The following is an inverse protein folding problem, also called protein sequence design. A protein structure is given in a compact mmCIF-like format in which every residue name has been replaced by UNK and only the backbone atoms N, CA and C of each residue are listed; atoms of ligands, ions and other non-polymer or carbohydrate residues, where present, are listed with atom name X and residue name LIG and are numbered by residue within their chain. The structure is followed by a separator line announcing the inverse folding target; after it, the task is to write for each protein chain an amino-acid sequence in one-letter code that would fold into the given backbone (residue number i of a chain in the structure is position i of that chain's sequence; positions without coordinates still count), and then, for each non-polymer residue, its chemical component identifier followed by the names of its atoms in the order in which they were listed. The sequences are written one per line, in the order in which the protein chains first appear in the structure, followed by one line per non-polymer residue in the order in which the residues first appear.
data_IF_683088926787
#
_entry.id   IF_683088926787
#
_cell.length_a   1.000
_cell.length_b   1.000
_cell.length_c   1.000
_cell.angle_alpha   90.00
_cell.angle_beta   90.00
_cell.angle_gamma   90.00
#
_symmetry.space_group_name_H-M   'P 1'
#
loop_
_entity.id
_entity.type
_entity.pdbx_description
1 polymer ?
#
# COMPACT_ATOMS: atom_id res chain seq x y z
N UNK A 1 -23.35 24.37 -4.19
CA UNK A 1 -22.38 25.00 -4.84
C UNK A 1 -21.01 24.14 -4.34
N UNK A 2 -20.03 24.29 -5.35
CA UNK A 2 -18.98 23.10 -5.36
C UNK A 2 -18.14 23.70 -4.17
N UNK A 3 -17.14 22.66 -4.68
CA UNK A 3 -16.40 22.82 -2.92
C UNK A 3 -15.50 24.36 -3.71
N UNK A 4 -15.37 23.82 -5.00
CA UNK A 4 -14.24 24.66 -5.83
C UNK A 4 -14.76 26.31 -6.04
N UNK A 5 -16.49 26.29 -5.98
CA UNK A 5 -16.99 27.26 -6.33
C UNK A 5 -17.12 28.29 -4.66
N UNK A 6 -17.01 27.86 -4.04
CA UNK A 6 -16.54 28.13 -2.51
C UNK A 6 -15.49 29.22 -2.29
N UNK A 7 -14.86 28.32 -2.85
CA UNK A 7 -12.98 28.60 -2.65
C UNK A 7 -12.79 30.10 -3.69
N UNK A 8 -13.26 29.79 -5.08
CA UNK A 8 -13.25 30.74 -6.06
C UNK A 8 -13.83 32.28 -5.41
N UNK A 9 -15.01 31.97 -4.52
CA UNK A 9 -15.82 33.09 -4.23
C UNK A 9 -14.97 34.27 -3.35
N UNK A 10 -13.92 33.49 -2.57
CA UNK A 10 -13.25 34.40 -1.91
C UNK A 10 -11.37 34.23 -2.65
N UNK A 11 -11.76 34.21 -3.71
CA UNK A 11 -10.26 34.52 -4.19
C UNK A 11 -9.09 33.01 -3.51
N UNK A 12 -9.67 32.28 -3.36
CA UNK A 12 -8.44 31.18 -3.01
C UNK A 12 -8.26 29.73 -3.95
N UNK A 13 -6.54 29.39 -3.80
CA UNK A 13 -6.69 28.50 -4.78
C UNK A 13 -7.03 27.17 -4.11
N UNK A 14 -7.20 26.16 -4.22
CA UNK A 14 -7.49 24.69 -3.84
C UNK A 14 -6.06 24.60 -3.13
N UNK A 15 -5.26 24.35 -4.41
CA UNK A 15 -3.34 23.59 -3.63
C UNK A 15 -3.22 24.73 -3.01
N UNK A 16 -3.17 26.08 -2.92
CA UNK A 16 -2.99 27.28 -1.51
C UNK A 16 -3.47 26.51 -0.42
N UNK A 17 -4.75 26.73 -0.21
CA UNK A 17 -5.50 25.91 0.61
C UNK A 17 -5.33 24.40 1.90
N UNK A 18 -4.24 23.65 0.59
CA UNK A 18 -4.11 22.46 1.29
C UNK A 18 -2.69 22.28 1.44
N UNK A 19 -2.18 22.94 0.72
CA UNK A 19 -0.76 23.16 1.19
C UNK A 19 -0.02 23.64 2.56
N UNK A 20 -0.90 25.24 2.47
CA UNK A 20 -0.04 25.68 3.51
C UNK A 20 -0.20 25.22 5.10
N UNK A 21 0.41 25.71 6.12
CA UNK A 21 0.37 25.27 7.03
C UNK A 21 -1.11 25.66 8.11
N UNK A 22 -1.61 25.66 9.07
CA UNK A 22 -2.54 25.93 9.70
C UNK A 22 -2.57 27.38 9.87
N UNK A 23 -1.23 28.42 10.16
CA UNK A 23 -1.24 29.61 10.62
C UNK A 23 -0.91 29.89 9.51
N UNK A 24 -0.18 29.81 8.35
CA UNK A 24 -0.62 30.81 7.09
C UNK A 24 -1.91 30.93 6.96
N UNK A 25 -2.47 29.62 6.54
CA UNK A 25 -4.12 29.65 6.31
C UNK A 25 -4.89 30.52 7.23
N UNK A 26 -4.51 30.59 8.54
CA UNK A 26 -5.39 31.60 9.31
C UNK A 26 -5.42 32.83 8.99
N UNK A 27 -3.87 33.42 8.61
CA UNK A 27 -3.24 34.83 8.38
C UNK A 27 -4.35 34.90 6.89
N UNK A 28 -4.16 34.25 5.70
CA UNK A 28 -4.75 34.24 4.88
C UNK A 28 -6.39 34.71 4.56
N UNK A 29 -7.30 33.87 5.85
CA UNK A 29 -8.75 33.77 5.77
C UNK A 29 -8.13 35.72 6.75
N UNK A 30 -7.89 35.65 7.58
CA UNK A 30 -7.92 37.60 8.41
C UNK A 30 -7.83 38.55 7.59
N UNK A 31 -6.69 38.77 6.74
CA UNK A 31 -6.14 39.10 5.82
C UNK A 31 -7.53 39.61 4.47
N UNK A 32 -8.07 38.43 4.21
CA UNK A 32 -9.03 38.34 3.42
C UNK A 32 -10.68 38.85 3.82
N UNK A 33 -10.63 39.39 5.29
CA UNK A 33 -11.54 39.68 6.54
C UNK A 33 -13.07 38.44 5.86
N UNK A 34 -12.54 37.49 6.19
CA UNK A 34 -13.79 36.69 5.52
C UNK A 34 -14.46 36.27 6.72
N UNK A 35 -15.85 36.25 6.81
CA UNK A 35 -16.81 35.90 8.03
C UNK A 35 -16.60 34.82 8.90
N UNK A 36 -16.28 34.62 9.88
CA UNK A 36 -16.37 33.57 10.75
C UNK A 36 -17.47 32.07 10.63
N UNK A 37 -18.67 32.65 10.27
CA UNK A 37 -19.52 31.09 9.08
C UNK A 37 -18.59 30.65 8.25
N UNK A 38 -18.13 31.46 7.00
CA UNK A 38 -17.41 31.23 5.97
C UNK A 38 -16.07 30.36 6.08
N UNK A 39 -15.37 31.05 7.00
CA UNK A 39 -14.01 29.97 7.75
C UNK A 39 -14.12 28.72 8.42
N UNK A 40 -15.16 28.27 8.79
CA UNK A 40 -15.62 27.05 9.09
C UNK A 40 -16.28 26.16 8.04
N UNK A 41 -16.49 26.70 6.87
CA UNK A 41 -16.69 25.91 5.54
C UNK A 41 -15.86 25.82 5.61
N UNK A 42 -14.50 26.68 5.20
CA UNK A 42 -13.16 26.62 4.45
C UNK A 42 -12.34 25.64 4.89
N UNK A 43 -12.68 25.49 6.63
CA UNK A 43 -11.59 24.73 6.95
C UNK A 43 -11.81 23.26 6.40
N UNK A 44 -13.47 23.26 6.52
CA UNK A 44 -13.98 21.73 6.49
C UNK A 44 -13.93 21.20 4.24
N UNK A 45 -13.86 22.29 4.07
CA UNK A 45 -13.40 21.90 1.99
C UNK A 45 -11.85 21.30 2.24
N UNK A 46 -11.03 22.50 3.18
CA UNK A 46 -9.80 21.85 3.18
C UNK A 46 -9.39 20.68 4.05
N UNK A 47 -9.71 19.90 4.79
CA UNK A 47 -10.39 18.52 5.31
C UNK A 47 -10.71 17.74 4.37
N UNK A 48 -11.91 17.91 3.87
CA UNK A 48 -12.27 17.12 3.05
C UNK A 48 -11.55 16.80 1.46
N UNK A 49 -10.44 17.88 0.72
CA UNK A 49 -9.52 17.78 -0.52
C UNK A 49 -8.57 16.85 0.88
N UNK A 50 -7.55 17.09 1.93
CA UNK A 50 -7.14 16.33 2.80
C UNK A 50 -7.38 15.13 2.48
N UNK A 51 -8.51 14.56 2.80
CA UNK A 51 -9.12 13.64 3.10
C UNK A 51 -9.21 12.45 1.92
N UNK A 52 -9.73 13.42 0.35
CA UNK A 52 -9.50 12.73 -0.29
C UNK A 52 -7.90 12.25 -1.11
N UNK A 53 -7.25 12.77 -1.05
CA UNK A 53 -5.26 12.93 -1.22
C UNK A 53 -5.43 11.54 -0.17
N UNK A 54 -5.05 11.67 1.19
CA UNK A 54 -4.94 10.57 2.11
C UNK A 54 -5.67 8.97 1.77
N UNK A 55 -6.87 9.37 1.13
CA UNK A 55 -7.53 8.13 0.28
C UNK A 55 -6.89 7.25 -0.76
N UNK A 56 -6.19 8.12 -1.70
CA UNK A 56 -6.10 7.92 -3.30
C UNK A 56 -4.54 7.25 -2.17
N UNK A 57 -3.95 8.14 -1.67
CA UNK A 57 -2.36 7.89 -1.29
C UNK A 57 -2.34 5.78 -0.56
N UNK A 58 -3.27 5.95 0.14
CA UNK A 58 -3.88 4.44 1.26
C UNK A 58 -4.04 3.68 -0.13
N UNK A 59 -5.03 3.92 -1.25
CA UNK A 59 -5.39 3.08 -2.23
C UNK A 59 -4.31 2.58 -2.92
N UNK A 60 -3.45 3.43 -3.03
CA UNK A 60 -2.25 3.25 -4.10
C UNK A 60 -0.79 2.38 -3.27
N UNK A 61 -0.94 2.55 -1.55
CA UNK A 61 0.25 1.56 -1.05
C UNK A 61 -0.60 0.14 -1.08
N UNK A 62 -1.82 0.13 -1.08
CA UNK A 62 -2.27 -1.35 -0.70
C UNK A 62 -2.37 -1.74 -2.08
N UNK A 63 -2.11 -1.09 -3.49
CA UNK A 63 -2.00 -1.71 -4.83
C UNK A 63 -0.67 -2.59 -4.62
N UNK A 64 0.41 -1.50 -4.02
CA UNK A 64 1.50 -2.26 -4.32
C UNK A 64 1.86 -2.97 -3.25
N UNK A 65 1.44 -3.47 -2.02
CA UNK A 65 1.59 -3.91 -1.41
C UNK A 65 0.73 -5.65 -1.94
N UNK A 66 -0.27 -5.21 -2.49
CA UNK A 66 -0.99 -6.63 -3.10
C UNK A 66 -0.22 -7.09 -4.31
N UNK A 67 1.51 -6.32 -4.78
CA UNK A 67 1.78 -7.18 -5.71
C UNK A 67 2.81 -7.45 -5.71
N UNK A 68 3.55 -7.12 -4.15
CA UNK A 68 4.52 -6.97 -3.63
C UNK A 68 4.24 -8.94 -2.96
N UNK A 69 3.16 -8.98 -2.39
CA UNK A 69 2.75 -10.28 -1.80
C UNK A 69 2.40 -10.83 -2.75
N UNK A 70 1.67 -10.82 -4.14
CA UNK A 70 1.74 -11.83 -5.18
C UNK A 70 2.66 -12.15 -5.87
N UNK A 71 3.72 -11.15 -5.63
CA UNK A 71 5.49 -11.43 -6.32
C UNK A 71 5.82 -12.39 -5.12
N UNK A 72 5.87 -12.13 -3.65
CA UNK A 72 6.40 -13.20 -3.30
C UNK A 72 5.63 -14.48 -2.82
N UNK A 73 3.94 -14.80 -3.00
CA UNK A 73 3.44 -15.54 -2.73
C UNK A 73 4.20 -16.76 -4.27
N UNK A 74 4.54 -15.87 -5.83
CA UNK A 74 4.87 -16.76 -6.56
C UNK A 74 5.90 -17.21 -6.69
N UNK A 75 7.36 -16.50 -5.86
CA UNK A 75 8.24 -16.85 -5.46
C UNK A 75 8.41 -18.07 -4.59
N UNK A 76 7.73 -18.13 -3.38
CA UNK A 76 7.72 -18.90 -2.48
C UNK A 76 7.18 -20.24 -2.74
N UNK A 77 6.29 -20.48 -4.18
CA UNK A 77 5.22 -21.36 -4.72
C UNK A 77 6.63 -21.57 -5.84
N UNK A 78 7.54 -21.00 -6.36
CA UNK A 78 8.65 -22.03 -7.13
C UNK A 78 9.82 -22.50 -6.03
N UNK A 79 10.00 -21.95 -5.11
CA UNK A 79 10.64 -22.67 -3.99
C UNK A 79 10.58 -23.97 -3.69
N UNK A 80 9.17 -23.98 -3.36
CA UNK A 80 8.42 -24.95 -2.84
C UNK A 80 8.48 -26.38 -3.63
N UNK A 81 8.14 -25.88 -5.20
CA UNK A 81 7.76 -27.03 -6.59
C UNK A 81 9.96 -27.69 -6.33
N UNK A 82 10.57 -26.79 -6.35
CA UNK A 82 11.94 -27.16 -5.88
C UNK A 82 12.84 -28.25 -5.16
N UNK A 83 11.86 -27.76 -4.03
CA UNK A 83 12.29 -28.43 -2.66
C UNK A 83 11.75 -29.94 -2.75
N UNK A 84 10.10 -29.65 -3.01
CA UNK A 84 9.55 -30.90 -3.62
C UNK A 84 10.39 -32.25 -4.35
N UNK A 85 10.29 -31.80 -5.65
CA UNK A 85 11.61 -32.78 -6.57
C UNK A 85 12.76 -32.95 -6.10
N UNK A 86 13.22 -32.02 -5.28
CA UNK A 86 14.70 -32.65 -3.91
C UNK A 86 14.53 -33.56 -3.30
N UNK A 87 13.36 -33.64 -2.57
CA UNK A 87 13.08 -34.28 -1.60
C UNK A 87 12.63 -35.74 -2.19
N UNK A 88 12.00 -35.78 -3.09
CA UNK A 88 11.72 -36.54 -3.81
C UNK A 88 12.66 -37.59 -4.60
N UNK A 89 13.69 -36.97 -5.23
CA UNK A 89 15.13 -37.62 -5.39
C UNK A 89 15.78 -37.93 -4.22
N UNK A 90 15.97 -37.67 -3.33
CA UNK A 90 16.48 -38.19 -1.98
C UNK A 90 15.82 -39.01 -1.95
N UNK A 91 14.54 -39.11 -1.73
CA UNK A 91 13.62 -40.51 -1.22
C UNK A 91 13.97 -41.68 -2.39
N UNK A 92 14.04 -41.78 -3.46
CA UNK A 92 14.21 -42.66 -4.22
C UNK A 92 15.80 -42.93 -4.40
N UNK A 93 17.23 -42.08 -3.27
CA UNK A 93 18.09 -42.73 -3.71
C UNK A 93 18.33 -43.11 -2.16
N UNK A 94 18.05 -43.12 -1.20
CA UNK A 94 17.07 -43.90 0.26
C UNK A 94 16.65 -45.20 -0.33
N UNK A 95 15.57 -45.54 -1.33
CA UNK A 95 15.10 -46.63 -1.64
C UNK A 95 16.34 -47.80 -1.68
N UNK A 96 17.01 -46.87 -3.48
CA UNK A 96 17.97 -47.63 -3.98
C UNK A 96 19.12 -48.34 -2.65
N UNK A 97 19.47 -47.24 -2.01
CA UNK A 97 20.26 -47.64 -0.38
C UNK A 97 19.36 -48.87 0.19
N UNK A 98 18.33 -49.08 0.90
CA UNK A 98 17.83 -49.92 1.41
C UNK A 98 18.16 -51.06 0.42
N UNK A 99 17.73 -51.10 -0.96
CA UNK A 99 17.48 -52.46 -1.46
C UNK A 99 19.37 -52.65 -1.50
N UNK A 100 20.34 -51.79 -2.12
CA UNK A 100 21.75 -52.48 -1.98
C UNK A 100 21.99 -53.25 -0.29
N UNK A 101 21.57 -52.77 0.84
CA UNK A 101 21.55 -53.33 2.05
C UNK A 101 20.91 -54.52 2.22
N UNK A 102 20.00 -54.70 1.80
CA UNK A 102 19.39 -56.14 1.66
C UNK A 102 20.30 -56.84 0.62
N UNK A 103 20.70 -56.46 -0.57
CA UNK A 103 20.86 -57.48 -1.44
C UNK A 103 22.33 -58.05 -0.77
N UNK A 104 23.62 -57.40 0.07
CA UNK A 104 24.44 -57.27 0.70
C UNK A 104 24.18 -58.66 1.95
N UNK A 105 23.28 -58.32 2.56
CA UNK A 105 23.34 -59.45 3.76
C UNK A 105 22.55 -60.77 3.27
N UNK A 106 22.24 -61.03 1.78
CA UNK A 106 21.97 -62.00 1.12
C UNK A 106 23.05 -62.87 0.46
N UNK A 107 24.11 -61.85 0.33
CA UNK A 107 25.57 -62.81 -0.28
C UNK A 107 26.69 -62.92 1.22
N UNK A 108 26.38 -62.63 1.78
CA UNK A 108 27.69 -62.65 3.20
C UNK A 108 27.18 -63.76 3.78
#
# INVERSE_FOLDING_TARGET
MSDFEVLRKYGLNREEVVSMDIMALNTLLMEKLIPKKDIKELKSIRRRIKMRKYRNESSKRQKIELIELENERDNLLDEAMTLEEEIEEIKHKMAMIELLEILDKDFS
#
